data_IF_042976772142
#
_entry.id   IF_042976772142
#
_cell.length_a   1.000
_cell.length_b   1.000
_cell.length_c   1.000
_cell.angle_alpha   90.00
_cell.angle_beta   90.00
_cell.angle_gamma   90.00
#
_symmetry.space_group_name_H-M   'P 1'
#
loop_
_entity.id
_entity.type
_entity.pdbx_description
1 polymer ?
#
# COMPACT_ATOMS: atom_id res chain seq x y z
N UNK A 1 9.82 17.17 12.50
CA UNK A 1 10.80 15.79 12.44
C UNK A 1 10.27 14.82 13.21
N UNK A 2 9.17 13.89 12.42
CA UNK A 2 8.45 13.05 13.21
C UNK A 2 9.80 11.58 13.29
N UNK A 3 9.21 10.80 14.56
CA UNK A 3 10.48 9.69 14.68
C UNK A 3 9.87 8.54 13.86
N UNK A 4 10.93 7.83 13.38
CA UNK A 4 10.60 6.58 12.41
C UNK A 4 9.21 6.05 13.09
N UNK A 5 9.06 5.68 14.29
CA UNK A 5 8.48 5.15 14.83
C UNK A 5 6.96 5.84 14.84
N UNK A 6 6.37 7.22 14.81
CA UNK A 6 5.66 8.42 14.28
C UNK A 6 5.09 7.76 13.40
N UNK A 7 6.13 7.29 12.36
CA UNK A 7 5.25 7.35 10.72
C UNK A 7 5.35 5.78 10.49
N UNK A 8 5.61 4.84 11.61
CA UNK A 8 4.92 3.59 11.74
C UNK A 8 3.75 3.53 12.40
N UNK A 9 3.13 4.23 13.24
CA UNK A 9 1.75 4.12 14.06
C UNK A 9 1.07 4.74 12.77
N UNK A 10 1.63 5.96 12.21
CA UNK A 10 1.06 6.49 11.39
C UNK A 10 -0.12 6.26 10.26
N UNK A 11 1.11 5.19 9.76
CA UNK A 11 0.41 4.46 8.55
C UNK A 11 -0.12 3.36 8.36
N UNK A 12 1.06 2.41 9.41
CA UNK A 12 0.55 0.76 10.34
C UNK A 12 0.84 0.09 9.05
N UNK A 13 2.00 0.60 8.20
CA UNK A 13 2.39 -0.71 7.40
C UNK A 13 2.86 -1.76 7.22
N UNK A 14 3.79 -1.89 8.10
CA UNK A 14 4.49 -2.90 8.64
C UNK A 14 3.31 -3.73 9.89
N UNK A 15 2.20 -3.65 9.78
CA UNK A 15 0.67 -4.91 10.12
C UNK A 15 0.73 -5.66 8.89
N UNK A 16 0.77 -5.02 7.68
CA UNK A 16 0.40 -5.70 6.20
C UNK A 16 0.55 -7.66 6.60
N UNK A 17 -0.26 -8.29 6.51
CA UNK A 17 -0.15 -9.80 6.91
C UNK A 17 -0.94 -10.24 5.38
N UNK A 18 -0.58 -9.48 4.19
CA UNK A 18 -0.32 -10.04 2.54
C UNK A 18 -2.10 -10.97 2.56
N UNK A 19 -3.04 -10.39 3.30
CA UNK A 19 -3.98 -11.05 3.22
C UNK A 19 -5.29 -10.84 1.64
N UNK A 20 -4.43 -9.45 0.98
CA UNK A 20 -4.80 -9.33 -0.65
C UNK A 20 -6.59 -8.71 -0.47
N UNK A 21 -7.00 -8.08 0.42
CA UNK A 21 -8.24 -7.76 0.67
C UNK A 21 -8.41 -6.40 -0.44
N UNK A 22 -7.14 -5.46 -0.27
CA UNK A 22 -6.60 -4.26 -1.41
C UNK A 22 -6.36 -4.32 -2.44
N UNK A 23 -5.93 -5.50 -2.49
CA UNK A 23 -5.80 -6.15 -4.13
C UNK A 23 -7.23 -6.78 -5.03
N UNK A 24 -8.29 -6.96 -3.74
CA UNK A 24 -9.27 -7.38 -4.45
C UNK A 24 -10.22 -6.15 -4.74
N UNK A 25 -9.75 -5.39 -3.73
CA UNK A 25 -10.72 -4.07 -3.70
C UNK A 25 -10.12 -2.86 -5.10
N UNK A 26 -8.97 -3.12 -5.46
CA UNK A 26 -8.73 -2.03 -6.45
C UNK A 26 -9.29 -1.87 -7.51
N UNK A 27 -9.68 -1.57 -8.27
CA UNK A 27 -10.54 -1.43 -9.28
C UNK A 27 -8.93 -1.25 -10.95
N UNK A 28 -7.99 -0.63 -10.10
CA UNK A 28 -6.66 -0.45 -11.01
C UNK A 28 -6.12 -1.93 -11.20
N UNK A 29 -6.10 -3.06 -10.09
CA UNK A 29 -5.49 -3.97 -10.26
C UNK A 29 -6.44 -4.90 -10.94
N UNK A 30 -7.04 -4.60 -11.00
CA UNK A 30 -8.17 -5.61 -12.10
C UNK A 30 -7.93 -5.50 -13.79
N UNK A 31 -7.27 -4.14 -13.96
CA UNK A 31 -7.02 -3.90 -15.14
C UNK A 31 -5.36 -4.01 -15.70
N UNK A 32 -4.51 -3.36 -14.94
CA UNK A 32 -3.30 -3.50 -15.03
C UNK A 32 -2.98 -4.71 -13.64
N UNK A 33 -2.20 -5.80 -14.08
CA UNK A 33 -1.70 -6.74 -12.77
C UNK A 33 -0.70 -6.45 -12.70
N UNK A 34 0.08 -5.12 -12.82
CA UNK A 34 1.76 -4.81 -12.69
C UNK A 34 1.30 -3.50 -10.98
N UNK A 35 0.21 -3.39 -11.10
CA UNK A 35 -0.56 -2.96 -10.02
C UNK A 35 -0.69 -2.93 -9.15
N UNK A 36 -0.72 -3.57 -7.33
CA UNK A 36 -1.73 -3.83 -6.78
C UNK A 36 -1.23 -2.56 -5.52
N UNK A 37 -2.19 -2.51 -4.51
CA UNK A 37 -2.19 -1.75 -3.10
C UNK A 37 -1.17 -2.44 -2.38
N UNK A 38 -1.63 -3.82 -2.03
CA UNK A 38 -0.70 -4.52 -1.66
C UNK A 38 0.99 -4.88 -1.79
N UNK A 39 0.95 -4.66 -3.51
CA UNK A 39 2.62 -4.53 -3.87
C UNK A 39 3.19 -3.55 -2.95
N UNK A 40 2.33 -2.33 -3.36
CA UNK A 40 3.04 -1.12 -2.82
C UNK A 40 3.49 -1.49 -1.49
N UNK A 41 2.46 -1.68 -0.36
CA UNK A 41 2.95 -2.40 0.92
C UNK A 41 3.91 -3.11 1.27
N UNK A 42 4.12 -4.07 0.23
CA UNK A 42 5.40 -5.46 0.18
C UNK A 42 6.40 -4.55 -0.35
N UNK A 43 6.64 -3.85 -1.04
CA UNK A 43 7.63 -3.16 -1.68
C UNK A 43 8.33 -1.93 -0.68
N UNK A 44 7.04 -1.15 -0.10
CA UNK A 44 7.77 -0.28 0.77
C UNK A 44 8.45 -1.07 2.13
N UNK A 45 7.55 -2.00 2.61
CA UNK A 45 8.36 -2.85 4.21
C UNK A 45 9.64 -3.74 3.86
N UNK A 46 9.79 -4.20 2.30
CA UNK A 46 11.36 -4.88 1.66
C UNK A 46 12.15 -3.69 1.02
N UNK A 47 12.10 -2.52 0.54
CA UNK A 47 12.59 -2.02 -0.03
C UNK A 47 12.88 -0.61 0.46
N UNK A 48 11.78 0.12 1.35
CA UNK A 48 11.02 1.66 1.23
C UNK A 48 10.64 2.37 0.73
N UNK A 49 10.26 3.88 0.85
CA UNK A 49 9.65 4.74 0.09
C UNK A 49 10.43 4.43 -1.20
N UNK A 50 11.84 4.44 -1.43
CA UNK A 50 12.70 4.58 -2.44
C UNK A 50 12.59 3.39 -3.11
N UNK A 51 12.10 2.42 -3.18
CA UNK A 51 11.84 1.68 -4.22
C UNK A 51 11.34 1.77 -5.69
N UNK A 52 11.88 1.18 -6.36
CA UNK A 52 11.82 1.29 -8.19
C UNK A 52 10.28 1.16 -8.51
N UNK A 53 9.52 0.09 -7.54
CA UNK A 53 8.15 -0.29 -7.90
C UNK A 53 7.86 0.64 -7.44
N UNK A 54 7.71 1.31 -5.89
CA UNK A 54 6.79 2.26 -5.36
C UNK A 54 6.88 3.40 -6.20
N UNK A 55 8.64 4.14 -6.89
CA UNK A 55 8.49 5.47 -7.40
C UNK A 55 7.51 5.71 -9.04
N UNK A 56 7.94 4.26 -9.66
CA UNK A 56 6.84 3.70 -11.07
C UNK A 56 5.46 4.13 -10.26
N UNK A 57 5.22 2.94 -10.12
CA UNK A 57 3.58 2.39 -9.84
C UNK A 57 3.06 3.08 -8.67
N UNK A 58 3.26 4.52 -7.87
CA UNK A 58 2.52 5.03 -7.15
C UNK A 58 1.50 5.89 -7.64
N UNK A 59 1.91 6.47 -9.02
CA UNK A 59 0.95 7.47 -9.68
C UNK A 59 0.22 6.69 -10.43
N UNK A 60 0.01 4.76 -10.78
CA UNK A 60 -1.04 4.69 -10.78
C UNK A 60 -2.26 4.86 -9.94
N UNK A 61 -1.83 4.80 -8.70
CA UNK A 61 -3.36 4.74 -7.89
C UNK A 61 -4.45 6.08 -7.88
N UNK A 62 -5.66 6.00 -8.07
CA UNK A 62 -6.95 6.85 -8.42
C UNK A 62 -7.12 7.32 -7.21
N UNK A 63 -6.47 7.09 -5.90
CA UNK A 63 -6.73 7.72 -4.63
C UNK A 63 -7.95 7.65 -4.17
N UNK A 64 -9.03 6.61 -4.60
CA UNK A 64 -10.26 6.29 -4.31
C UNK A 64 -10.93 5.58 -2.68
N UNK A 65 -9.52 5.45 -2.26
CA UNK A 65 -9.73 4.93 -0.74
C UNK A 65 -10.15 3.50 -0.58
N UNK A 66 -10.51 2.37 -1.20
CA UNK A 66 -11.26 1.37 -1.33
C UNK A 66 -10.04 0.89 -0.59
N UNK A 67 -8.97 0.71 -1.37
CA UNK A 67 -8.29 -0.25 0.22
C UNK A 67 -8.14 0.10 1.39
N UNK A 68 -8.11 1.60 1.79
CA UNK A 68 -8.54 1.68 3.24
C UNK A 68 -9.18 1.53 4.11
N UNK A 69 -10.53 1.54 3.40
CA UNK A 69 -11.75 0.90 3.81
C UNK A 69 -11.85 -0.54 4.09
N UNK A 70 -11.30 -1.25 3.03
CA UNK A 70 -11.19 -3.06 3.28
C UNK A 70 -10.15 -3.28 4.08
N UNK A 71 -9.15 -2.62 4.23
CA UNK A 71 -8.09 -3.42 5.16
C UNK A 71 -8.42 -3.88 6.64
N UNK A 72 -8.74 -4.83 6.81
CA UNK A 72 -8.78 -5.58 8.15
C UNK A 72 -7.85 -5.19 9.12
N UNK A 73 -6.65 -4.54 9.13
CA UNK A 73 -5.95 -4.35 9.90
C UNK A 73 -5.89 -2.70 9.78
N UNK A 74 -6.36 -2.24 9.05
CA UNK A 74 -6.46 -0.84 9.24
C UNK A 74 -4.95 -0.05 8.74
N UNK A 75 -4.45 -0.47 7.70
CA UNK A 75 -3.21 0.37 7.48
C UNK A 75 -4.01 1.44 6.15
N UNK A 76 -3.19 2.67 6.40
CA UNK A 76 -3.03 3.78 5.55
C UNK A 76 -2.30 3.53 4.24
N UNK A 77 -3.05 3.23 3.09
CA UNK A 77 -2.61 3.26 1.83
C UNK A 77 -2.37 4.47 1.27
#
# INVERSE_FOLDING_TARGET
MNTLSEVIEQFKIFHCVECGKCTGACPLAQVDRDFSPRLVAKYVIEEGLDSEYVKEKVWTCLTCGLCNERCPIGISF
#
